data_IF_847263634103
#
_entry.id   IF_847263634103
#
_cell.length_a   1.000
_cell.length_b   1.000
_cell.length_c   1.000
_cell.angle_alpha   90.00
_cell.angle_beta   90.00
_cell.angle_gamma   90.00
#
_symmetry.space_group_name_H-M   'P 1'
#
loop_
_entity.id
_entity.type
_entity.pdbx_description
1 polymer ?
#
# COMPACT_ATOMS: atom_id res chain seq x y z
N UNK A 1 -67.24 22.54 -29.05
CA UNK A 1 -67.43 21.54 -30.10
C UNK A 1 -68.40 20.56 -30.07
N UNK A 2 -69.21 20.15 -30.16
CA UNK A 2 -70.44 19.53 -29.50
C UNK A 2 -70.47 17.77 -29.52
N UNK A 3 -70.31 17.45 -28.20
CA UNK A 3 -70.18 16.12 -28.03
C UNK A 3 -69.99 15.19 -28.79
N UNK A 4 -71.48 15.07 -29.64
CA UNK A 4 -71.38 14.19 -30.87
C UNK A 4 -70.40 13.69 -31.96
N UNK A 5 -69.50 15.21 -31.90
CA UNK A 5 -68.53 14.69 -32.86
C UNK A 5 -67.01 14.14 -31.66
N UNK A 6 -67.12 14.20 -30.81
CA UNK A 6 -66.28 12.94 -29.99
C UNK A 6 -66.60 11.61 -29.84
N UNK A 7 -67.58 11.61 -29.85
CA UNK A 7 -67.61 10.03 -30.09
C UNK A 7 -67.84 9.83 -30.96
N UNK A 8 -67.89 10.17 -32.28
CA UNK A 8 -67.51 9.41 -33.59
C UNK A 8 -65.96 9.27 -34.02
N UNK A 9 -65.18 10.35 -33.50
CA UNK A 9 -63.92 10.01 -33.51
C UNK A 9 -63.51 8.93 -32.16
N UNK A 10 -64.03 9.05 -31.36
CA UNK A 10 -63.53 7.57 -30.31
C UNK A 10 -63.60 6.28 -30.91
N UNK A 11 -64.87 5.71 -32.06
CA UNK A 11 -65.56 5.12 -32.13
C UNK A 11 -64.73 4.65 -33.62
N UNK A 12 -64.29 5.55 -33.97
CA UNK A 12 -62.90 5.24 -35.29
C UNK A 12 -61.92 5.04 -35.04
N UNK A 13 -61.46 5.57 -33.65
CA UNK A 13 -59.74 5.08 -33.29
C UNK A 13 -60.27 3.73 -32.91
N UNK A 14 -61.24 3.46 -31.83
CA UNK A 14 -61.44 2.00 -31.38
C UNK A 14 -61.68 0.87 -32.59
N UNK A 15 -62.31 1.03 -33.65
CA UNK A 15 -62.29 0.25 -34.67
C UNK A 15 -60.98 0.45 -35.57
N UNK A 16 -60.49 1.27 -35.82
CA UNK A 16 -59.11 1.12 -36.32
C UNK A 16 -57.90 0.32 -35.53
N UNK A 17 -57.99 0.10 -34.52
CA UNK A 17 -57.29 -0.62 -33.29
C UNK A 17 -57.82 -1.84 -33.64
N UNK A 18 -58.97 -2.38 -33.21
CA UNK A 18 -59.68 -3.87 -33.30
C UNK A 18 -59.09 -4.13 -35.00
N UNK A 19 -59.12 -3.58 -35.81
CA UNK A 19 -59.12 -4.13 -36.93
C UNK A 19 -57.34 -4.35 -37.89
N UNK A 20 -56.84 -3.30 -37.14
CA UNK A 20 -55.33 -3.33 -37.19
C UNK A 20 -54.52 -4.66 -35.61
N UNK A 21 -55.29 -4.98 -34.85
CA UNK A 21 -55.12 -5.88 -34.24
C UNK A 21 -55.17 -7.44 -35.03
N UNK A 22 -56.56 -7.48 -35.48
CA UNK A 22 -56.40 -8.86 -36.21
C UNK A 22 -55.48 -9.08 -37.52
N UNK A 23 -55.61 -7.95 -38.03
CA UNK A 23 -54.46 -8.02 -39.26
C UNK A 23 -52.96 -8.64 -39.15
N UNK A 24 -52.50 -8.24 -37.67
CA UNK A 24 -51.37 -8.82 -37.35
C UNK A 24 -51.49 -10.27 -36.56
N UNK A 25 -52.97 -10.52 -36.12
CA UNK A 25 -52.29 -12.01 -35.67
C UNK A 25 -52.95 -12.96 -36.60
N UNK A 26 -53.55 -12.39 -37.89
CA UNK A 26 -53.76 -13.47 -39.11
C UNK A 26 -52.67 -13.68 -40.21
N UNK A 27 -51.45 -12.74 -39.96
CA UNK A 27 -49.98 -12.71 -40.61
C UNK A 27 -49.20 -13.50 -40.17
N UNK A 28 -49.14 -14.22 -38.35
CA UNK A 28 -48.57 -14.63 -38.21
C UNK A 28 -47.14 -14.14 -37.91
N UNK A 29 -46.68 -12.88 -38.07
CA UNK A 29 -45.56 -12.22 -37.64
C UNK A 29 -45.34 -11.71 -36.40
N UNK A 30 -45.20 -12.23 -35.76
CA UNK A 30 -44.95 -11.71 -34.50
C UNK A 30 -43.17 -11.10 -34.64
N UNK A 31 -43.11 -9.51 -34.47
CA UNK A 31 -41.90 -9.27 -33.63
C UNK A 31 -42.31 -9.42 -32.28
N UNK A 32 -40.77 -10.01 -31.83
CA UNK A 32 -40.47 -10.12 -30.72
C UNK A 32 -40.68 -8.49 -29.82
N UNK A 33 -41.48 -8.94 -29.04
CA UNK A 33 -41.59 -6.90 -28.45
C UNK A 33 -40.58 -7.42 -26.79
N UNK A 34 -39.58 -7.41 -27.08
CA UNK A 34 -38.58 -7.31 -25.41
C UNK A 34 -39.38 -5.64 -24.98
N UNK A 35 -40.21 -6.11 -23.83
CA UNK A 35 -40.44 -5.18 -23.35
C UNK A 35 -39.25 -4.85 -21.93
N UNK A 36 -38.75 -3.22 -22.25
CA UNK A 36 -37.19 -2.63 -21.32
C UNK A 36 -38.29 -2.99 -19.99
N UNK A 37 -38.32 -3.64 -19.13
CA UNK A 37 -38.38 -3.82 -17.88
C UNK A 37 -37.57 -2.42 -17.12
N UNK A 38 -36.95 -1.84 -17.59
CA UNK A 38 -36.32 -0.57 -16.78
C UNK A 38 -37.09 0.80 -16.68
N UNK A 39 -37.97 0.48 -17.11
CA UNK A 39 -39.22 1.48 -16.78
C UNK A 39 -40.24 1.20 -15.70
N UNK A 40 -39.87 0.32 -15.15
CA UNK A 40 -40.53 -0.36 -14.10
C UNK A 40 -40.13 -0.41 -12.53
N UNK A 41 -38.87 -0.38 -12.96
CA UNK A 41 -37.72 -0.15 -11.74
C UNK A 41 -37.68 1.03 -11.35
N UNK A 42 -38.41 1.11 -9.98
CA UNK A 42 -38.90 2.43 -9.63
C UNK A 42 -37.29 3.70 -9.47
N UNK A 43 -38.25 4.76 -9.70
CA UNK A 43 -37.46 6.15 -9.28
C UNK A 43 -37.03 6.06 -8.13
N UNK A 44 -35.46 5.40 -7.84
CA UNK A 44 -34.98 5.45 -7.14
C UNK A 44 -33.85 6.00 -7.76
N UNK A 45 -34.08 7.89 -7.23
CA UNK A 45 -33.00 9.16 -7.90
C UNK A 45 -31.88 8.44 -7.98
N UNK A 46 -31.00 8.24 -8.76
CA UNK A 46 -29.87 7.58 -9.05
C UNK A 46 -28.73 8.57 -8.46
N UNK A 47 -28.53 8.48 -7.13
CA UNK A 47 -27.43 8.87 -6.64
C UNK A 47 -26.31 8.22 -7.40
N UNK A 48 -25.84 9.42 -7.92
CA UNK A 48 -24.54 9.22 -9.03
C UNK A 48 -23.27 8.37 -7.58
N UNK A 49 -23.01 6.97 -8.38
CA UNK A 49 -22.48 6.21 -7.92
C UNK A 49 -21.08 7.24 -7.08
N UNK A 50 -20.91 7.72 -6.36
CA UNK A 50 -19.52 8.45 -5.81
C UNK A 50 -18.50 7.05 -6.31
N UNK A 51 -17.95 7.93 -7.18
CA UNK A 51 -16.23 6.93 -7.67
C UNK A 51 -15.19 6.93 -6.77
N UNK A 52 -14.86 6.59 -6.50
CA UNK A 52 -13.80 6.67 -5.73
C UNK A 52 -12.45 7.11 -6.45
N UNK A 53 -11.81 8.33 -5.98
CA UNK A 53 -10.58 8.32 -6.79
C UNK A 53 -9.24 7.34 -7.02
N UNK A 54 -8.88 7.33 -8.52
CA UNK A 54 -7.94 6.31 -8.47
C UNK A 54 -7.07 6.78 -7.90
N UNK A 55 -5.63 5.48 -7.24
CA UNK A 55 -4.39 6.64 -6.59
C UNK A 55 -3.31 6.14 -7.49
N UNK A 56 -1.90 6.91 -7.59
CA UNK A 56 -0.85 6.17 -8.19
C UNK A 56 -0.41 5.28 -7.48
N UNK A 57 -0.09 4.27 -8.16
CA UNK A 57 0.42 2.53 -7.64
C UNK A 57 1.94 2.33 -8.38
N UNK A 58 2.52 1.95 -7.09
CA UNK A 58 4.12 1.85 -7.08
C UNK A 58 3.91 0.21 -8.20
N UNK A 59 4.84 0.16 -9.19
CA UNK A 59 4.63 -1.10 -9.75
C UNK A 59 6.18 -1.90 -9.74
N UNK A 60 5.69 -2.88 -8.85
CA UNK A 60 6.59 -3.78 -8.40
C UNK A 60 7.29 -4.14 -9.62
N UNK A 61 7.07 -4.50 -10.27
CA UNK A 61 7.78 -5.23 -11.83
C UNK A 61 8.67 -4.29 -12.22
N UNK A 62 8.92 -3.19 -11.63
CA UNK A 62 9.97 -1.99 -12.78
C UNK A 62 10.58 -2.03 -11.20
N UNK A 63 10.57 -2.79 -10.58
CA UNK A 63 12.06 -2.92 -9.07
C UNK A 63 12.07 -4.15 -9.35
N UNK A 64 13.46 -4.00 -9.45
CA UNK A 64 14.49 -5.53 -9.25
C UNK A 64 14.69 -5.54 -7.34
N UNK A 65 14.46 -6.28 -6.43
CA UNK A 65 15.04 -6.30 -5.57
C UNK A 65 16.39 -6.27 -5.00
N UNK A 66 17.11 -7.30 -5.97
CA UNK A 66 18.70 -7.63 -5.60
C UNK A 66 19.14 -6.37 -5.91
N UNK A 67 18.84 -5.81 -7.07
CA UNK A 67 19.72 -4.69 -7.77
C UNK A 67 19.24 -3.34 -6.96
N UNK A 68 18.26 -3.38 -5.94
CA UNK A 68 18.02 -2.60 -5.17
C UNK A 68 18.84 -2.40 -3.88
N UNK A 69 18.82 -4.19 -3.22
CA UNK A 69 19.75 -4.14 -2.43
C UNK A 69 21.16 -3.68 -2.13
N UNK A 70 21.84 -4.10 -3.92
CA UNK A 70 23.25 -3.96 -3.92
C UNK A 70 23.38 -2.82 -4.21
N UNK A 71 22.47 -1.76 -4.44
CA UNK A 71 22.29 0.11 -4.13
C UNK A 71 22.51 0.63 -2.85
N UNK A 72 21.59 -0.19 -1.77
CA UNK A 72 21.42 0.27 -0.13
C UNK A 72 22.60 -0.47 0.17
N UNK A 73 23.21 -1.44 -0.16
CA UNK A 73 24.29 -2.12 0.56
C UNK A 73 25.77 -0.99 -0.15
N UNK A 74 25.99 -0.64 -1.21
CA UNK A 74 26.51 0.11 -1.70
C UNK A 74 26.50 1.97 -1.01
N UNK A 75 25.21 1.91 -0.51
CA UNK A 75 25.61 3.31 0.53
C UNK A 75 25.78 2.88 2.12
N UNK A 76 25.68 2.23 2.62
CA UNK A 76 25.87 1.50 4.04
C UNK A 76 27.58 1.50 3.63
N UNK A 77 27.74 0.82 2.56
CA UNK A 77 29.46 0.79 2.59
C UNK A 77 30.34 1.89 2.34
N UNK A 78 29.80 2.67 1.69
CA UNK A 78 30.27 4.18 1.59
C UNK A 78 30.43 4.94 3.19
N UNK A 79 29.45 4.66 3.72
CA UNK A 79 29.19 5.47 5.33
C UNK A 79 30.21 4.61 6.32
N UNK A 80 29.86 3.52 6.60
CA UNK A 80 31.47 2.43 6.89
C UNK A 80 33.15 3.54 6.33
N UNK A 81 32.69 2.99 4.78
CA UNK A 81 34.28 3.95 4.69
C UNK A 81 34.69 5.26 4.94
N UNK A 82 33.66 6.02 5.19
CA UNK A 82 33.87 7.59 5.39
C UNK A 82 34.03 7.93 6.92
N UNK A 83 33.44 6.87 7.62
CA UNK A 83 33.80 6.79 8.94
C UNK A 83 34.70 6.20 9.78
N UNK A 84 34.99 4.97 8.66
CA UNK A 84 36.19 4.56 9.39
C UNK A 84 37.40 5.02 9.29
N UNK A 85 37.52 5.65 8.35
CA UNK A 85 38.81 6.12 7.41
C UNK A 85 38.95 7.67 7.82
N UNK A 86 37.95 8.49 8.22
CA UNK A 86 38.10 10.35 8.12
C UNK A 86 37.96 9.90 9.70
N UNK A 87 39.04 10.16 10.26
CA UNK A 87 38.86 10.45 12.04
C UNK A 87 38.41 12.25 12.33
N UNK A 88 38.08 12.88 11.54
CA UNK A 88 37.25 14.39 11.71
C UNK A 88 35.79 13.75 11.43
N UNK A 89 35.28 12.92 10.65
CA UNK A 89 34.11 12.56 10.35
C UNK A 89 33.18 13.36 11.84
N UNK A 90 33.41 12.94 12.59
CA UNK A 90 32.87 12.81 14.15
C UNK A 90 33.19 14.16 14.67
N UNK A 91 34.20 15.01 14.58
CA UNK A 91 34.39 16.18 14.85
C UNK A 91 33.54 17.29 15.10
N UNK A 92 32.72 17.43 14.36
CA UNK A 92 30.78 18.24 14.63
C UNK A 92 29.83 17.66 13.61
N UNK A 93 28.97 18.26 14.42
CA UNK A 93 28.07 17.78 13.05
C UNK A 93 27.63 18.30 12.22
N UNK A 94 28.20 19.66 11.18
CA UNK A 94 28.70 19.83 10.21
C UNK A 94 29.77 19.22 9.20
N UNK A 95 30.27 18.17 10.11
CA UNK A 95 31.43 17.33 9.19
C UNK A 95 30.92 15.80 9.04
N UNK A 96 29.67 15.87 10.01
CA UNK A 96 29.20 14.47 9.81
C UNK A 96 28.17 15.00 9.25
N UNK A 97 27.25 15.62 8.72
CA UNK A 97 26.23 16.12 7.95
C UNK A 97 27.07 16.26 6.58
N UNK A 98 27.94 16.49 6.08
CA UNK A 98 28.72 16.62 4.86
C UNK A 98 29.17 15.45 4.39
N UNK A 99 29.86 14.52 5.82
CA UNK A 99 29.61 12.92 5.13
C UNK A 99 28.61 12.44 4.48
N UNK A 100 27.54 12.38 5.53
CA UNK A 100 26.21 11.43 5.76
C UNK A 100 25.53 12.72 3.77
N UNK A 101 25.26 13.71 3.33
CA UNK A 101 24.88 14.21 2.49
C UNK A 101 25.84 14.03 1.08
N UNK A 102 27.12 13.32 0.89
CA UNK A 102 27.94 13.02 -0.10
C UNK A 102 26.74 11.96 -0.51
N UNK A 103 26.60 10.88 -0.15
CA UNK A 103 25.66 9.70 0.13
C UNK A 103 24.31 9.86 -0.09
N UNK A 104 23.92 10.29 0.38
CA UNK A 104 21.97 10.53 0.49
C UNK A 104 21.69 12.32 -0.15
N UNK A 105 23.18 12.75 -0.70
CA UNK A 105 22.25 14.28 -1.17
C UNK A 105 21.96 15.38 0.26
N UNK A 106 21.85 16.74 -0.02
CA UNK A 106 21.66 17.31 0.61
C UNK A 106 20.42 17.41 1.73
N UNK A 107 20.25 17.39 3.33
CA UNK A 107 19.85 17.20 3.77
C UNK A 107 18.31 18.14 3.94
N UNK A 108 17.00 17.60 3.77
CA UNK A 108 16.11 18.75 3.76
C UNK A 108 15.75 19.23 4.86
N UNK A 109 15.91 18.78 6.04
CA UNK A 109 16.23 19.36 7.37
C UNK A 109 17.49 19.24 8.17
N UNK A 110 18.38 19.86 7.93
CA UNK A 110 19.70 19.46 8.83
C UNK A 110 19.49 19.69 10.52
N UNK A 111 18.30 19.83 10.71
CA UNK A 111 18.58 19.20 12.20
C UNK A 111 18.12 17.71 12.86
N UNK A 112 17.98 17.04 11.60
CA UNK A 112 17.52 15.42 11.49
C UNK A 112 19.01 14.58 11.86
N UNK A 113 20.45 15.51 11.31
CA UNK A 113 21.62 15.03 11.72
C UNK A 113 22.51 15.99 12.39
N UNK A 114 21.77 16.70 12.72
CA UNK A 114 21.85 17.49 14.33
C UNK A 114 21.65 16.73 15.64
N UNK A 115 20.60 15.88 15.74
CA UNK A 115 19.73 15.05 16.45
C UNK A 115 20.54 13.88 16.50
N UNK A 116 20.58 13.09 15.40
CA UNK A 116 21.55 11.95 15.70
C UNK A 116 23.55 12.29 16.06
N UNK A 117 23.97 13.47 15.29
CA UNK A 117 25.43 13.79 16.19
C UNK A 117 25.37 14.04 17.32
N UNK A 118 24.05 14.67 17.77
CA UNK A 118 24.18 15.13 20.01
C UNK A 118 23.89 13.73 20.37
N UNK A 119 23.04 12.52 19.58
CA UNK A 119 23.21 11.44 19.69
C UNK A 119 24.31 10.42 20.22
N UNK A 120 24.90 10.65 19.34
CA UNK A 120 26.23 9.48 19.02
C UNK A 120 27.53 10.06 19.86
N UNK A 121 27.32 11.86 19.94
CA UNK A 121 28.38 12.78 20.75
C UNK A 121 29.20 11.83 21.66
N UNK A 122 28.43 11.09 22.98
CA UNK A 122 29.35 10.56 24.09
C UNK A 122 30.00 9.46 23.44
N UNK A 123 29.92 8.96 22.41
CA UNK A 123 30.96 7.66 21.83
C UNK A 123 31.97 8.44 20.39
N UNK A 124 32.10 8.98 20.30
CA UNK A 124 33.03 9.61 18.85
C UNK A 124 33.45 11.07 19.22
N UNK A 125 33.86 11.31 20.49
CA UNK A 125 34.33 12.46 20.98
C UNK A 125 35.81 12.52 20.30
N UNK A 126 36.29 14.03 20.46
CA UNK A 126 37.71 14.31 19.41
C UNK A 126 39.25 13.57 19.83
N UNK A 127 39.06 12.59 20.50
CA UNK A 127 40.54 11.70 20.39
C UNK A 127 40.48 10.57 20.09
N UNK A 128 39.08 10.27 20.41
CA UNK A 128 39.39 8.57 19.92
C UNK A 128 37.93 8.08 19.48
N UNK A 129 37.82 7.50 18.09
CA UNK A 129 36.59 7.17 17.38
C UNK A 129 35.98 5.75 17.87
N UNK A 130 34.79 5.68 18.68
CA UNK A 130 34.64 4.70 19.26
C UNK A 130 33.60 4.28 17.56
N UNK A 131 33.67 4.34 16.74
CA UNK A 131 33.08 3.93 15.10
C UNK A 131 33.50 2.26 15.68
N UNK A 132 31.95 1.67 15.42
CA UNK A 132 32.40 0.00 15.07
C UNK A 132 31.99 -0.12 13.76
N UNK A 133 30.60 0.09 13.26
CA UNK A 133 29.94 -0.28 12.23
C UNK A 133 28.55 0.29 12.12
N UNK A 134 28.14 0.56 10.65
CA UNK A 134 27.16 0.47 10.16
C UNK A 134 26.44 -0.73 9.40
N UNK A 135 25.20 -1.13 10.08
CA UNK A 135 24.67 -2.29 9.39
C UNK A 135 23.39 -2.41 9.16
N UNK A 136 22.85 -2.62 7.39
CA UNK A 136 21.40 -2.30 6.76
C UNK A 136 20.78 -3.93 7.50
N UNK A 137 19.40 -3.34 8.25
CA UNK A 137 18.19 -4.11 8.90
C UNK A 137 17.15 -3.88 8.30
N UNK A 138 16.58 -3.33 7.25
CA UNK A 138 15.93 -3.37 6.23
C UNK A 138 15.89 -1.88 5.60
N UNK A 139 14.97 -2.64 4.15
CA UNK A 139 15.47 -1.76 3.12
C UNK A 139 13.38 -1.77 2.11
N UNK A 140 13.43 -0.57 1.59
CA UNK A 140 12.84 -0.66 0.49
C UNK A 140 11.72 0.72 -0.11
N UNK A 141 10.94 0.83 -0.64
CA UNK A 141 10.47 1.90 -1.37
C UNK A 141 9.07 2.16 -1.25
N UNK A 142 8.81 3.89 -0.68
CA UNK A 142 7.38 4.15 -0.75
C UNK A 142 7.22 5.29 -1.32
N UNK A 143 5.98 5.32 -1.65
CA UNK A 143 5.07 6.45 -2.38
C UNK A 143 4.58 7.16 -1.35
N UNK A 144 5.92 8.88 -1.48
CA UNK A 144 5.20 9.63 -0.53
C UNK A 144 4.82 10.81 -1.14
N UNK A 145 3.78 11.82 -1.06
CA UNK A 145 3.47 12.73 -1.67
C UNK A 145 3.60 12.44 -3.31
N UNK A 146 2.90 10.95 -4.12
CA UNK A 146 3.01 10.08 -4.93
C UNK A 146 4.99 10.44 -6.05
N UNK A 147 5.71 10.65 -5.00
CA UNK A 147 7.15 10.65 -5.38
C UNK A 147 7.98 9.52 -4.53
N UNK A 148 8.48 8.44 -5.35
CA UNK A 148 8.93 7.59 -5.30
C UNK A 148 10.36 7.65 -4.13
N UNK A 149 9.92 7.56 -3.05
CA UNK A 149 11.50 7.32 -1.91
C UNK A 149 12.14 6.13 -1.43
N UNK A 150 13.34 6.37 -1.43
CA UNK A 150 13.89 5.09 -0.78
C UNK A 150 14.18 5.17 0.86
N UNK A 151 13.92 4.36 1.49
CA UNK A 151 13.58 3.42 2.72
C UNK A 151 14.94 3.08 3.60
N UNK A 152 15.78 3.28 4.40
CA UNK A 152 16.48 2.44 4.44
C UNK A 152 16.52 2.18 6.55
N UNK A 153 16.86 0.99 6.79
CA UNK A 153 16.70 1.01 8.26
C UNK A 153 18.15 0.56 8.67
N UNK A 154 18.67 1.25 9.36
CA UNK A 154 20.61 0.71 9.31
C UNK A 154 20.49 0.83 11.21
N UNK A 155 22.19 -0.19 11.31
CA UNK A 155 22.22 -0.07 13.11
C UNK A 155 23.31 0.63 13.12
N UNK A 156 23.76 1.42 13.69
CA UNK A 156 25.16 2.08 13.95
C UNK A 156 25.29 1.54 15.12
N UNK A 157 26.80 0.98 15.60
CA UNK A 157 27.24 0.87 16.40
C UNK A 157 28.20 1.15 16.76
N UNK A 158 28.45 1.62 17.95
CA UNK A 158 30.02 2.51 18.69
C UNK A 158 30.00 2.05 20.00
N UNK A 159 31.02 1.94 20.70
CA UNK A 159 32.07 2.03 21.95
C UNK A 159 31.96 3.04 22.50
N UNK A 160 31.70 2.89 23.54
CA UNK A 160 32.10 4.33 24.45
C UNK A 160 33.54 3.65 25.08
N UNK A 161 34.49 4.95 26.00
CA UNK A 161 35.65 4.70 26.23
C UNK A 161 35.68 3.76 27.63
N UNK A 162 34.61 3.45 28.14
CA UNK A 162 34.58 1.52 28.79
C UNK A 162 34.92 0.47 27.92
N UNK A 163 34.55 0.72 26.58
CA UNK A 163 34.28 -0.16 26.20
C UNK A 163 33.18 -1.45 25.86
N UNK A 164 32.12 -0.14 26.53
CA UNK A 164 30.39 -0.93 26.18
C UNK A 164 29.98 -0.60 24.57
N UNK A 165 29.14 -1.35 24.27
CA UNK A 165 29.07 -1.02 22.84
C UNK A 165 27.51 -0.40 23.02
N UNK A 166 27.11 0.70 22.07
CA UNK A 166 26.32 0.98 21.76
C UNK A 166 25.48 1.27 20.86
N UNK A 167 24.31 0.60 20.39
CA UNK A 167 23.46 0.29 19.06
C UNK A 167 22.80 1.69 18.98
N UNK A 168 22.57 2.25 17.93
CA UNK A 168 21.39 3.09 17.79
C UNK A 168 20.65 2.11 16.14
N UNK A 169 19.34 2.59 15.88
CA UNK A 169 18.44 2.12 14.85
C UNK A 169 18.48 3.78 14.07
N UNK A 170 19.08 3.74 13.19
CA UNK A 170 18.88 4.90 12.19
C UNK A 170 17.67 4.41 11.11
N UNK A 171 17.08 5.11 10.70
CA UNK A 171 15.53 5.46 9.98
C UNK A 171 16.21 6.79 8.76
N UNK A 172 16.18 6.04 7.51
CA UNK A 172 16.69 7.06 6.57
C UNK A 172 15.33 7.27 5.92
N UNK A 173 15.09 8.57 5.10
CA UNK A 173 13.97 8.56 4.04
C UNK A 173 14.94 9.78 2.99
N UNK A 174 15.05 8.95 1.98
CA UNK A 174 15.79 9.87 0.67
C UNK A 174 15.33 9.46 -0.67
N UNK A 175 15.39 10.41 -1.33
CA UNK A 175 15.53 10.08 -3.28
C UNK A 175 16.93 10.13 -3.35
N UNK A 176 17.33 10.04 -5.30
CA UNK A 176 18.83 10.23 -5.75
C UNK A 176 18.97 11.90 -5.74
N UNK A 177 18.73 12.90 -5.20
CA UNK A 177 18.97 14.29 -4.90
C UNK A 177 18.76 15.20 -3.54
N UNK A 178 17.72 14.29 -2.82
CA UNK A 178 18.21 14.79 -1.52
C UNK A 178 17.85 13.52 -0.19
N UNK A 179 18.37 14.06 0.85
CA UNK A 179 17.73 13.18 2.22
C UNK A 179 16.57 13.71 3.08
N UNK A 180 15.39 13.67 2.99
CA UNK A 180 14.04 13.94 2.75
C UNK A 180 13.94 14.25 4.42
N UNK A 181 14.32 12.57 5.18
CA UNK A 181 14.58 12.44 6.83
C UNK A 181 15.53 11.08 7.12
N UNK A 182 15.97 11.72 8.52
CA UNK A 182 16.66 11.24 9.20
C UNK A 182 16.16 10.94 10.47
N UNK A 183 16.28 9.79 11.21
CA UNK A 183 15.52 9.70 12.56
C UNK A 183 16.41 8.72 13.71
N UNK A 184 16.59 8.63 14.39
CA UNK A 184 17.80 7.45 15.59
C UNK A 184 16.97 6.98 16.71
N UNK A 185 16.53 5.87 17.18
CA UNK A 185 15.83 5.78 18.11
C UNK A 185 17.16 4.62 19.24
N UNK A 186 17.07 4.29 20.23
CA UNK A 186 17.78 3.50 20.65
C UNK A 186 18.09 2.32 20.49
N UNK A 187 19.01 1.26 19.67
CA UNK A 187 18.77 0.17 19.49
C UNK A 187 18.83 -0.88 20.18
N UNK A 188 18.06 -1.94 20.21
CA UNK A 188 17.77 -3.32 20.86
C UNK A 188 19.40 -4.10 20.18
N UNK A 189 18.74 -5.49 20.77
CA UNK A 189 19.88 -7.08 20.11
C UNK A 189 19.47 -7.03 18.59
N UNK A 190 20.45 -6.87 18.02
CA UNK A 190 19.94 -7.17 16.45
C UNK A 190 20.09 -8.26 16.81
N UNK A 191 18.48 -8.58 16.09
CA UNK A 191 18.51 -10.08 15.87
C UNK A 191 18.75 -10.55 14.61
N UNK A 192 18.54 -10.09 13.11
CA UNK A 192 19.28 -10.46 11.94
C UNK A 192 19.69 -9.00 10.82
N UNK A 193 20.63 -8.87 10.59
CA UNK A 193 21.03 -8.21 9.62
C UNK A 193 21.06 -8.63 8.17
N UNK A 194 20.98 -7.25 6.95
CA UNK A 194 20.79 -7.60 5.62
C UNK A 194 22.23 -7.79 5.27
N UNK A 195 22.66 -8.91 4.61
CA UNK A 195 23.90 -8.68 3.44
C UNK A 195 23.68 -8.92 2.27
N UNK A 196 24.77 -8.72 1.48
CA UNK A 196 24.70 -8.64 -0.11
C UNK A 196 24.22 -10.54 -0.46
N UNK A 197 24.84 -10.98 0.39
CA UNK A 197 24.82 -12.47 -0.31
C UNK A 197 23.24 -13.31 0.33
N UNK A 198 22.51 -12.12 0.94
CA UNK A 198 20.87 -12.17 1.42
C UNK A 198 20.69 -12.85 -0.25
N UNK A 199 19.96 -13.83 -0.71
CA UNK A 199 19.35 -13.82 -2.11
C UNK A 199 17.76 -13.44 -1.97
N UNK A 200 17.35 -12.67 -2.25
CA UNK A 200 15.95 -11.89 -2.59
C UNK A 200 15.88 -12.58 -4.33
N UNK A 201 15.27 -13.98 -4.17
CA UNK A 201 14.73 -14.44 -5.33
C UNK A 201 13.57 -13.16 -5.89
N UNK A 202 12.81 -13.44 -7.26
CA UNK A 202 12.21 -12.49 -7.57
C UNK A 202 10.54 -12.57 -7.30
N UNK A 203 10.06 -12.21 -5.45
CA UNK A 203 9.29 -12.40 -5.18
C UNK A 203 8.19 -11.30 -5.06
N UNK A 204 8.61 -10.10 -5.48
CA UNK A 204 7.53 -8.93 -6.18
C UNK A 204 6.84 -10.30 -6.66
N UNK A 205 6.86 -10.85 -7.90
CA UNK A 205 5.94 -11.53 -8.41
C UNK A 205 5.12 -12.63 -7.54
N UNK A 206 6.01 -13.24 -6.91
CA UNK A 206 5.15 -14.46 -5.64
C UNK A 206 4.39 -13.62 -4.61
N UNK A 207 4.85 -12.37 -4.06
CA UNK A 207 3.60 -11.72 -3.61
C UNK A 207 2.66 -10.93 -4.78
N UNK A 208 3.09 -10.41 -5.58
CA UNK A 208 1.74 -10.11 -6.96
C UNK A 208 1.04 -11.38 -6.94
N UNK A 209 1.22 -12.30 -7.25
CA UNK A 209 0.57 -13.81 -7.41
C UNK A 209 0.09 -13.85 -6.23
N UNK A 210 0.11 -14.15 -5.43
CA UNK A 210 -0.40 -14.05 -3.79
C UNK A 210 -1.76 -12.82 -3.42
N UNK A 211 -1.45 -11.86 -3.57
CA UNK A 211 -2.26 -10.63 -3.78
C UNK A 211 -3.34 -10.88 -4.69
N UNK A 212 -2.76 -11.42 -5.90
CA UNK A 212 -4.02 -11.34 -6.85
C UNK A 212 -4.94 -12.18 -6.32
N UNK A 213 -4.62 -13.75 -5.25
CA UNK A 213 -5.70 -14.09 -4.95
C UNK A 213 -6.39 -14.00 -4.48
N UNK A 214 -6.15 -13.34 -3.42
CA UNK A 214 -6.28 -12.25 -2.13
C UNK A 214 -7.66 -11.68 -3.08
N UNK A 215 -7.57 -10.69 -3.55
CA UNK A 215 -8.14 -10.04 -4.43
C UNK A 215 -9.66 -10.46 -5.17
N UNK A 216 -8.94 -11.54 -5.76
CA UNK A 216 -10.03 -12.71 -6.71
C UNK A 216 -10.83 -13.49 -6.03
N UNK A 217 -10.83 -13.60 -4.56
CA UNK A 217 -11.51 -14.78 -3.85
C UNK A 217 -12.02 -13.44 -2.76
N UNK A 218 -11.79 -12.26 -2.60
CA UNK A 218 -11.76 -11.67 -1.60
C UNK A 218 -12.97 -10.24 -1.98
N UNK A 219 -12.94 -9.96 -3.22
CA UNK A 219 -14.10 -8.97 -3.69
C UNK A 219 -14.93 -9.86 -3.77
N UNK A 220 -16.08 -8.78 -3.27
CA UNK A 220 -17.95 -9.66 -3.68
C UNK A 220 -18.18 -7.74 -3.02
N UNK A 221 -18.75 -7.07 -4.22
CA UNK A 221 -19.18 -5.77 -4.15
C UNK A 221 -20.67 -6.10 -3.71
N UNK A 222 -21.30 -7.21 -4.06
CA UNK A 222 -22.83 -7.72 -3.69
C UNK A 222 -22.86 -7.77 -1.78
N UNK A 223 -22.09 -8.67 -1.76
CA UNK A 223 -22.61 -8.62 -0.39
C UNK A 223 -21.63 -7.88 0.85
N UNK A 224 -20.69 -6.46 0.08
CA UNK A 224 -20.66 -5.22 0.76
C UNK A 224 -22.16 -4.74 0.79
N UNK A 225 -22.72 -4.54 -0.69
CA UNK A 225 -23.85 -3.76 -0.24
C UNK A 225 -24.80 -4.48 0.49
N UNK A 226 -25.19 -5.45 0.65
CA UNK A 226 -25.81 -5.72 1.13
C UNK A 226 -25.47 -5.84 2.79
N UNK A 227 -24.34 -6.22 3.28
CA UNK A 227 -23.81 -5.92 5.00
C UNK A 227 -24.10 -4.38 5.12
N UNK A 228 -23.97 -3.79 4.36
CA UNK A 228 -24.17 -1.92 3.95
C UNK A 228 -25.57 -2.07 4.87
N UNK A 229 -26.99 -2.64 4.05
CA UNK A 229 -27.86 -2.58 4.37
C UNK A 229 -28.19 -2.81 6.12
N UNK A 230 -27.42 -3.84 6.39
CA UNK A 230 -27.59 -4.60 7.42
C UNK A 230 -26.81 -4.08 8.80
N UNK A 231 -25.64 -2.60 8.36
CA UNK A 231 -25.41 -2.28 9.38
C UNK A 231 -23.68 -2.38 9.64
N UNK A 232 -23.19 -3.44 8.46
CA UNK A 232 -21.66 -3.63 8.51
C UNK A 232 -21.14 -3.82 9.56
N UNK A 233 -21.19 -5.82 9.75
CA UNK A 233 -20.83 -6.19 10.76
C UNK A 233 -20.02 -7.13 10.21
N UNK A 234 -18.39 -7.65 11.10
CA UNK A 234 -17.89 -8.75 10.74
C UNK A 234 -18.12 -9.73 10.97
N UNK A 235 -19.09 -10.54 12.15
CA UNK A 235 -19.92 -11.55 12.70
C UNK A 235 -20.80 -11.81 11.75
N UNK A 236 -21.15 -11.44 10.66
CA UNK A 236 -22.13 -12.05 9.56
C UNK A 236 -21.81 -13.11 8.85
N UNK A 237 -22.64 -14.06 8.26
CA UNK A 237 -22.46 -15.54 8.30
C UNK A 237 -21.87 -15.64 6.45
N UNK A 238 -22.27 -14.80 5.83
CA UNK A 238 -22.12 -14.46 4.71
C UNK A 238 -20.34 -13.92 4.57
N UNK A 239 -20.12 -12.91 5.55
CA UNK A 239 -18.80 -12.14 5.79
C UNK A 239 -17.35 -13.38 6.08
N UNK A 240 -18.58 -14.20 7.29
CA UNK A 240 -17.48 -15.13 7.70
C UNK A 240 -16.94 -16.19 6.84
N UNK A 241 -18.60 -16.59 5.95
CA UNK A 241 -17.59 -17.21 4.84
C UNK A 241 -16.43 -16.45 3.62
N UNK A 242 -16.93 -15.83 3.98
CA UNK A 242 -15.56 -14.65 2.80
C UNK A 242 -14.29 -14.81 2.72
N UNK A 243 -14.07 -14.53 4.08
CA UNK A 243 -12.61 -14.63 5.13
C UNK A 243 -12.25 -15.91 5.63
N UNK A 244 -12.81 -16.65 5.25
CA UNK A 244 -12.46 -18.18 5.65
C UNK A 244 -11.98 -18.76 3.94
N UNK A 245 -12.08 -17.90 2.77
CA UNK A 245 -12.00 -18.08 1.26
C UNK A 245 -10.08 -17.75 1.02
N UNK A 246 -10.40 -17.05 1.32
CA UNK A 246 -8.81 -16.20 1.65
C UNK A 246 -8.30 -16.83 2.06
N UNK A 247 -6.75 -16.44 1.33
CA UNK A 247 -5.37 -17.31 2.51
C UNK A 247 -4.42 -16.39 3.18
N UNK A 248 -4.97 -16.55 4.04
CA UNK A 248 -4.01 -15.80 5.23
C UNK A 248 -4.08 -16.34 6.64
N UNK A 249 -2.73 -16.53 6.97
CA UNK A 249 -2.58 -16.67 8.38
C UNK A 249 -3.33 -16.04 9.56
N UNK A 250 -3.84 -14.89 9.71
CA UNK A 250 -4.51 -13.94 10.17
C UNK A 250 -5.25 -13.15 9.29
N UNK A 251 -6.80 -13.60 9.79
CA UNK A 251 -7.60 -12.70 8.69
C UNK A 251 -8.08 -11.46 9.24
N UNK A 252 -7.95 -10.90 10.74
CA UNK A 252 -8.30 -9.91 11.21
C UNK A 252 -8.46 -8.63 10.93
N UNK A 253 -7.77 -8.09 10.18
CA UNK A 253 -8.11 -6.47 9.27
C UNK A 253 -8.40 -7.10 8.06
N UNK A 254 -8.56 -7.81 7.42
CA UNK A 254 -9.56 -8.19 6.10
C UNK A 254 -10.75 -7.55 6.01
N UNK A 255 -11.42 -7.43 7.15
CA UNK A 255 -12.79 -6.78 7.20
C UNK A 255 -12.86 -5.33 7.10
N UNK A 256 -11.43 -4.71 7.44
CA UNK A 256 -11.43 -3.40 7.11
C UNK A 256 -11.22 -2.95 6.00
N UNK A 257 -10.21 -4.07 5.39
CA UNK A 257 -9.94 -3.49 4.29
C UNK A 257 -11.17 -3.64 3.07
N UNK A 258 -11.96 -5.41 3.23
CA UNK A 258 -13.29 -5.44 2.21
C UNK A 258 -13.97 -3.94 2.68
N UNK A 259 -14.34 -3.51 3.86
CA UNK A 259 -14.95 -2.38 4.00
C UNK A 259 -14.59 -0.92 3.72
N UNK A 260 -13.50 -0.87 3.72
CA UNK A 260 -12.95 0.36 2.91
C UNK A 260 -12.73 0.33 1.38
N UNK A 261 -12.37 -0.74 1.16
CA UNK A 261 -12.22 -0.86 -0.65
C UNK A 261 -14.02 -1.03 -0.95
N UNK A 262 -14.77 -0.84 -0.24
CA UNK A 262 -16.24 -1.11 -0.64
C UNK A 262 -16.61 -2.76 -1.61
N UNK A 263 -16.37 -3.23 -0.48
CA UNK A 263 -16.22 -4.82 -1.59
C UNK A 263 -15.26 -5.26 -2.86
N UNK A 264 -13.95 -4.18 -3.25
CA UNK A 264 -13.63 -4.52 -4.37
C UNK A 264 -12.40 -4.01 -4.03
N UNK A 265 -11.59 -5.64 -3.53
CA UNK A 265 -10.11 -5.14 -2.67
C UNK A 265 -8.89 -4.46 -4.33
N UNK A 266 -9.53 -4.67 -5.82
CA UNK A 266 -9.38 -4.11 -6.32
C UNK A 266 -8.36 -2.24 -6.26
N UNK A 267 -9.77 -1.92 -5.59
CA UNK A 267 -9.26 -0.43 -4.99
C UNK A 267 -8.52 -0.26 -3.64
N UNK A 268 -7.37 -1.23 -3.64
CA UNK A 268 -6.74 -0.77 -2.25
C UNK A 268 -4.89 -1.33 -3.45
N UNK A 269 -4.20 0.19 -3.71
CA UNK A 269 -3.41 0.66 -4.18
C UNK A 269 -2.13 0.49 -3.51
N UNK A 270 -1.11 -0.33 -4.22
CA UNK A 270 0.12 -0.22 -3.38
C UNK A 270 1.07 0.60 -3.80
N UNK A 271 1.24 0.94 -2.66
CA UNK A 271 2.00 2.78 -3.01
C UNK A 271 3.18 2.24 -1.65
N UNK A 272 3.70 1.15 -1.65
CA UNK A 272 5.39 0.67 -0.88
C UNK A 272 5.27 -0.54 -0.61
N UNK A 273 6.64 -0.95 -0.03
CA UNK A 273 7.20 -1.96 0.31
C UNK A 273 8.57 -1.71 1.39
N UNK A 274 8.91 -2.56 2.08
CA UNK A 274 9.87 -2.67 3.13
C UNK A 274 10.09 -3.76 3.03
N UNK A 275 11.51 -4.17 2.95
CA UNK A 275 11.97 -5.62 3.41
C UNK A 275 13.00 -5.95 4.78
N UNK A 276 12.28 -7.15 5.68
CA UNK A 276 13.18 -7.08 6.86
C UNK A 276 14.13 -8.36 6.95
N UNK A 277 14.65 -8.79 7.89
CA UNK A 277 14.98 -10.20 8.49
C UNK A 277 14.65 -10.01 9.77
N UNK A 278 13.94 -9.49 10.34
CA UNK A 278 13.69 -9.59 12.09
C UNK A 278 11.92 -9.61 11.66
N UNK A 279 11.28 -10.89 12.58
CA UNK A 279 11.96 -11.40 13.88
C UNK A 279 12.48 -13.17 13.03
N UNK A 280 12.13 -12.85 11.61
CA UNK A 280 12.81 -13.93 11.13
C UNK A 280 13.36 -14.09 9.36
N UNK A 281 14.32 -14.35 9.59
CA UNK A 281 14.89 -14.49 7.90
C UNK A 281 13.73 -13.85 6.60
N UNK A 282 12.97 -13.15 6.29
CA UNK A 282 12.21 -13.04 5.59
C UNK A 282 10.78 -12.82 5.05
N UNK A 283 10.63 -11.53 6.14
CA UNK A 283 9.42 -10.73 6.07
C UNK A 283 9.45 -9.79 5.05
N UNK A 284 8.58 -8.94 4.40
CA UNK A 284 8.04 -7.96 3.74
C UNK A 284 7.04 -7.29 4.36
N UNK A 285 6.93 -6.19 4.33
CA UNK A 285 5.81 -5.26 4.55
C UNK A 285 5.44 -4.78 3.78
N UNK A 286 4.27 -4.91 2.53
CA UNK A 286 3.74 -4.38 1.86
C UNK A 286 2.43 -2.91 2.08
N UNK A 287 3.04 -1.74 1.40
CA UNK A 287 1.80 -0.63 2.13
C UNK A 287 1.24 -0.54 0.81
N UNK A 288 -0.30 -0.19 1.31
CA UNK A 288 -1.58 0.11 0.50
C UNK A 288 -2.16 1.36 0.48
N UNK A 289 -2.56 2.25 -0.43
CA UNK A 289 -3.39 3.21 0.39
C UNK A 289 -5.21 2.88 -0.43
N UNK A 290 -5.92 3.26 0.18
CA UNK A 290 -7.50 2.81 0.12
C UNK A 290 -8.27 3.95 -0.22
N UNK A 291 -8.78 4.45 -1.63
CA UNK A 291 -9.67 5.57 -1.02
C UNK A 291 -10.96 5.71 -0.68
N UNK A 292 -11.08 5.74 0.67
CA UNK A 292 -12.15 6.13 1.32
C UNK A 292 -13.28 7.02 1.02
N UNK A 293 -13.11 8.27 0.24
CA UNK A 293 -13.67 9.24 -0.31
C UNK A 293 -13.08 9.89 -1.18
N UNK A 294 -13.30 11.06 -2.09
CA UNK A 294 -13.25 12.59 -2.73
C UNK A 294 -11.26 12.48 -1.78
N UNK A 295 -11.35 12.58 -0.60
CA UNK A 295 -10.62 13.67 0.07
C UNK A 295 -9.60 12.20 1.35
N UNK A 296 -10.14 11.05 1.66
CA UNK A 296 -9.71 10.85 2.60
C UNK A 296 -9.38 9.28 1.93
N UNK A 297 -7.83 9.00 2.48
CA UNK A 297 -6.80 7.26 2.14
C UNK A 297 -7.06 6.89 3.39
N UNK A 298 -7.38 5.51 3.64
CA UNK A 298 -6.94 4.84 4.77
C UNK A 298 -5.81 3.76 3.83
N UNK A 299 -4.94 3.74 4.76
CA UNK A 299 -3.50 2.91 4.83
C UNK A 299 -3.51 1.27 5.15
N UNK A 300 -2.83 0.52 4.80
CA UNK A 300 -3.13 -0.80 5.01
C UNK A 300 -1.43 -1.16 4.82
N UNK A 301 -0.91 -2.24 5.50
CA UNK A 301 0.19 -2.79 5.43
C UNK A 301 -0.03 -4.41 5.58
N UNK A 302 0.38 -5.19 4.39
CA UNK A 302 0.05 -6.41 4.36
C UNK A 302 1.76 -6.58 4.63
N UNK A 303 1.92 -7.70 5.73
CA UNK A 303 2.74 -8.34 6.17
C UNK A 303 2.73 -9.98 5.47
N UNK A 304 4.10 -9.98 4.67
CA UNK A 304 3.91 -10.94 3.81
C UNK A 304 5.49 -12.06 4.45
N UNK A 305 5.19 -13.25 4.57
CA UNK A 305 6.58 -14.25 4.41
C UNK A 305 7.23 -14.82 3.41
N UNK A 306 7.81 -14.24 3.19
CA UNK A 306 8.41 -14.71 1.64
C UNK A 306 9.38 -16.11 1.61
N UNK A 307 10.09 -16.46 2.81
CA UNK A 307 10.38 -17.73 3.03
C UNK A 307 8.96 -19.00 2.88
N UNK A 308 7.73 -18.66 3.09
CA UNK A 308 6.36 -19.85 2.94
C UNK A 308 5.91 -19.22 1.92
N UNK A 309 6.23 -17.72 0.83
CA UNK A 309 5.64 -17.55 0.04
C UNK A 309 4.13 -17.08 0.20
N UNK A 310 3.71 -16.51 1.51
CA UNK A 310 2.09 -16.42 2.16
C UNK A 310 2.46 -14.95 2.68
N UNK A 311 1.01 -14.47 2.67
CA UNK A 311 0.39 -13.24 3.59
C UNK A 311 -0.17 -13.67 5.11
N UNK A 312 0.32 -13.17 5.77
CA UNK A 312 0.26 -13.27 7.18
C UNK A 312 -0.64 -12.98 7.81
N UNK A 313 -1.12 -11.46 7.52
CA UNK A 313 -1.45 -10.57 8.11
C UNK A 313 -2.12 -9.56 7.26
N UNK A 314 -3.00 -8.64 7.46
CA UNK A 314 -2.94 -7.33 6.90
C UNK A 314 -3.66 -6.80 8.01
N UNK A 315 -3.05 -5.25 8.14
CA UNK A 315 -3.19 -4.20 8.94
C UNK A 315 -3.65 -2.94 8.79
N UNK A 316 -4.67 -2.53 9.11
CA UNK A 316 -4.99 -1.12 9.33
C UNK A 316 -3.80 -0.20 9.93
N UNK A 317 -3.50 0.85 9.33
CA UNK A 317 -2.35 1.55 9.88
C UNK A 317 -3.19 3.05 10.41
#
# INVERSE_FOLDING_TARGET
MNTSKKWLIFWGVLAALFVGTFGVILSGNFPQFTIPFSVFASDDKGKNKEELPKLKVLALRDVNDQTLLDEQIEKVDALNKAFAQDNNSFSSSQTMADTIEKIYGPAKDGKDIFNLYRKIYPMVSSQENGFVSISLIGFGQRLIDDEPMSIQRQIWSFTDTNGTRHDYTVSLRFNGNELAELSAEDGGEVKSVITKDDTYLDKSADFETAWTEVVRRGTDTQLYREMKKAGMDSNQTEFKALEKSIELTDPSGFFELFKDTRGDLAHAYLSGFYHTNTPTDGQSDYYFRVPTSEKEVAEFVVVYDRLQQKIVSINRQ
#
